data_IF_754198360986
#
_entry.id   IF_754198360986
#
_cell.length_a   1.000
_cell.length_b   1.000
_cell.length_c   1.000
_cell.angle_alpha   90.00
_cell.angle_beta   90.00
_cell.angle_gamma   90.00
#
_symmetry.space_group_name_H-M   'P 1'
#
loop_
_entity.id
_entity.type
_entity.pdbx_description
1 polymer ?
#
# COMPACT_ATOMS: atom_id res chain seq x y z
N UNK A 1 -14.34 7.14 -16.80
CA UNK A 1 -13.27 7.72 -15.96
C UNK A 1 -12.42 6.20 -16.15
N UNK A 2 -11.03 6.32 -15.85
CA UNK A 2 -10.15 4.90 -15.61
C UNK A 2 -10.66 4.82 -13.70
N UNK A 3 -10.58 4.06 -13.44
CA UNK A 3 -10.54 3.98 -11.89
C UNK A 3 -8.97 4.69 -11.05
N UNK A 4 -9.45 5.48 -10.00
CA UNK A 4 -7.90 5.97 -9.71
C UNK A 4 -8.01 5.05 -8.69
N UNK A 5 -6.24 4.19 -8.45
CA UNK A 5 -5.64 3.52 -7.62
C UNK A 5 -5.34 4.23 -6.09
N UNK A 6 -5.13 5.46 -6.63
CA UNK A 6 -4.38 6.47 -5.83
C UNK A 6 -5.02 7.59 -5.51
N UNK A 7 -6.03 7.97 -4.40
CA UNK A 7 -6.46 8.85 -4.49
C UNK A 7 -6.20 9.79 -2.68
N UNK A 8 -6.16 10.88 -2.49
CA UNK A 8 -5.01 11.58 -1.34
C UNK A 8 -6.48 12.48 -0.68
N UNK A 9 -6.15 12.81 0.18
CA UNK A 9 -6.96 13.65 1.14
C UNK A 9 -6.29 13.94 2.21
N UNK A 10 -6.20 15.36 2.54
CA UNK A 10 -5.20 15.91 3.18
C UNK A 10 -6.03 16.88 4.43
N UNK A 11 -6.54 16.49 5.01
CA UNK A 11 -7.82 16.89 6.28
C UNK A 11 -7.12 17.80 7.44
N UNK A 12 -7.40 19.11 7.84
CA UNK A 12 -7.14 19.89 9.04
C UNK A 12 -7.50 19.22 9.75
N UNK A 13 -8.53 18.91 10.20
CA UNK A 13 -8.91 17.60 11.54
C UNK A 13 -9.73 16.50 11.16
N UNK A 14 -9.15 15.40 11.77
CA UNK A 14 -9.93 13.88 11.19
C UNK A 14 -11.08 13.73 12.45
N UNK A 15 -12.48 14.12 12.46
CA UNK A 15 -13.11 13.02 13.90
C UNK A 15 -13.06 11.62 13.36
N UNK A 16 -13.04 11.05 14.70
CA UNK A 16 -13.33 9.04 14.85
C UNK A 16 -13.99 8.91 13.89
N UNK A 17 -15.08 8.89 13.39
CA UNK A 17 -16.41 8.76 12.60
C UNK A 17 -15.86 8.81 10.95
N UNK A 18 -15.24 10.31 11.02
CA UNK A 18 -14.39 10.28 9.56
C UNK A 18 -13.25 9.20 9.18
N UNK A 19 -12.25 8.88 10.29
CA UNK A 19 -11.75 7.65 10.12
C UNK A 19 -12.23 6.10 10.14
N UNK A 20 -13.01 5.94 10.83
CA UNK A 20 -14.11 4.88 10.30
C UNK A 20 -14.65 5.08 9.31
N UNK A 21 -15.09 6.33 8.63
CA UNK A 21 -15.58 6.15 7.37
C UNK A 21 -14.47 6.14 6.30
N UNK A 22 -13.10 6.54 6.08
CA UNK A 22 -12.32 6.03 5.21
C UNK A 22 -11.41 4.76 5.92
N UNK A 23 -11.17 4.27 6.75
CA UNK A 23 -10.80 3.04 7.44
C UNK A 23 -11.72 1.92 6.15
N UNK A 24 -13.40 2.19 6.98
CA UNK A 24 -14.44 1.32 5.80
C UNK A 24 -14.21 1.10 4.58
N UNK A 25 -13.47 2.38 3.68
CA UNK A 25 -13.50 2.33 2.66
C UNK A 25 -12.04 1.73 1.88
N UNK A 26 -11.53 1.22 2.58
CA UNK A 26 -10.24 1.14 2.52
C UNK A 26 -8.95 2.39 2.37
N UNK A 27 -9.30 3.21 2.56
CA UNK A 27 -8.18 4.64 2.60
C UNK A 27 -7.53 4.60 3.92
N UNK A 28 -6.23 4.63 4.09
CA UNK A 28 -5.01 4.76 5.47
C UNK A 28 -4.34 5.62 5.45
N UNK A 29 -3.72 5.85 6.48
CA UNK A 29 -3.21 7.05 7.03
C UNK A 29 -1.20 6.57 6.39
N UNK A 30 -0.71 7.94 5.56
CA UNK A 30 0.56 8.24 5.65
C UNK A 30 1.04 9.38 6.06
N UNK A 31 1.61 10.04 7.10
CA UNK A 31 1.76 11.56 7.64
C UNK A 31 0.44 12.02 8.17
N UNK A 32 0.00 13.24 7.81
CA UNK A 32 -1.19 13.98 7.99
C UNK A 32 -2.18 13.71 7.02
N UNK A 33 -1.82 12.63 5.97
CA UNK A 33 -2.71 12.74 4.81
C UNK A 33 -3.39 10.66 5.25
N UNK A 34 -5.18 11.10 4.57
CA UNK A 34 -5.31 9.98 3.98
C UNK A 34 -5.15 9.74 2.94
N UNK A 35 -5.02 8.43 2.33
CA UNK A 35 -5.02 8.20 0.37
C UNK A 35 -5.52 6.81 0.65
N UNK A 36 -5.31 6.71 -0.62
CA UNK A 36 -5.75 4.86 -1.48
C UNK A 36 -4.45 4.22 -1.75
N UNK A 37 -3.92 2.95 -1.64
CA UNK A 37 -3.24 2.73 -2.25
C UNK A 37 -3.48 1.42 -2.95
N UNK A 38 -2.99 0.67 -4.12
CA UNK A 38 -3.05 -1.33 -4.40
C UNK A 38 -2.07 -1.40 -4.93
N UNK A 39 -1.12 -0.62 -4.56
CA UNK A 39 0.11 -1.07 -5.69
C UNK A 39 1.60 -0.45 -5.05
N UNK A 40 2.35 -1.12 -4.75
CA UNK A 40 3.54 -0.80 -3.73
C UNK A 40 4.71 -0.78 -5.09
N UNK A 41 5.78 -0.04 -4.60
CA UNK A 41 6.79 -0.21 -5.38
C UNK A 41 8.20 -0.60 -4.90
N UNK A 42 8.68 -0.98 -4.59
CA UNK A 42 10.48 -1.52 -4.70
C UNK A 42 11.18 -2.54 -5.07
N UNK A 43 12.47 -2.73 -4.46
CA UNK A 43 13.71 -3.65 -5.72
C UNK A 43 12.85 -3.39 -6.92
N UNK A 44 12.82 -2.20 -7.60
CA UNK A 44 12.45 -2.20 -9.06
C UNK A 44 11.16 -2.66 -9.47
N UNK A 45 10.22 -3.43 -9.01
CA UNK A 45 9.41 -3.85 -9.17
C UNK A 45 7.67 -3.28 -7.98
N UNK A 46 6.85 -3.17 -8.90
CA UNK A 46 5.54 -3.27 -8.69
C UNK A 46 5.34 -4.84 -7.84
N UNK A 47 3.79 -4.63 -6.53
CA UNK A 47 3.48 -5.10 -5.92
C UNK A 47 1.95 -4.91 -5.35
N UNK A 48 1.37 -6.24 -5.10
CA UNK A 48 0.06 -5.54 -4.74
C UNK A 48 0.38 -5.37 -2.76
N UNK A 49 -0.46 -4.18 -2.72
CA UNK A 49 -0.92 -3.99 -1.33
C UNK A 49 -2.48 -4.71 -0.68
N UNK A 50 -2.52 -5.50 -0.90
CA UNK A 50 -3.60 -5.90 0.14
C UNK A 50 -3.83 -5.78 1.46
N UNK A 51 -4.45 -4.49 1.55
CA UNK A 51 -5.07 -4.38 2.86
C UNK A 51 -6.05 -5.15 3.84
N UNK A 52 -5.71 -5.36 5.23
CA UNK A 52 -6.66 -6.21 5.82
C UNK A 52 -6.82 -5.20 6.84
N UNK A 53 -8.15 -6.22 7.33
CA UNK A 53 -8.78 -5.93 9.22
C UNK A 53 -9.05 -6.77 9.78
N UNK A 54 -9.23 -6.63 11.03
CA UNK A 54 -9.63 -7.86 11.93
C UNK A 54 -10.82 -7.55 12.43
N UNK A 55 -12.08 -8.57 12.29
CA UNK A 55 -13.34 -7.81 13.22
C UNK A 55 -13.33 -8.26 14.04
N UNK A 56 -13.80 -7.89 15.63
CA UNK A 56 -12.90 -8.09 16.62
C UNK A 56 -14.44 -8.88 17.43
N UNK A 57 -15.58 -8.57 17.01
CA UNK A 57 -16.84 -8.85 17.60
C UNK A 57 -16.82 -10.07 18.52
N UNK A 58 -16.30 -11.15 17.43
CA UNK A 58 -16.01 -12.23 18.56
C UNK A 58 -14.38 -12.92 18.53
N UNK A 59 -13.53 -11.95 18.93
CA UNK A 59 -12.50 -12.07 18.50
C UNK A 59 -11.80 -13.04 20.48
N UNK A 60 -10.85 -13.62 19.97
CA UNK A 60 -10.28 -14.25 21.09
C UNK A 60 -8.85 -15.05 20.78
N UNK A 61 -7.69 -14.34 21.76
CA UNK A 61 -6.36 -14.68 21.70
C UNK A 61 -6.30 -15.97 21.58
N UNK A 62 -5.44 -16.25 20.53
CA UNK A 62 -5.14 -18.10 20.50
C UNK A 62 -4.10 -18.27 21.09
N UNK A 63 -3.99 -19.78 21.47
CA UNK A 63 -3.01 -20.05 22.49
C UNK A 63 -1.53 -19.77 23.10
N UNK A 64 -0.88 -19.00 21.61
CA UNK A 64 0.55 -18.84 21.34
C UNK A 64 0.13 -17.45 21.69
N UNK A 65 -0.59 -16.70 21.27
CA UNK A 65 -0.79 -15.17 21.34
C UNK A 65 -1.25 -15.23 22.92
N UNK A 66 -1.95 -16.05 23.73
CA UNK A 66 -2.03 -15.84 25.19
C UNK A 66 -0.51 -16.36 26.07
N UNK A 67 -0.05 -16.80 25.44
CA UNK A 67 1.79 -17.60 25.45
C UNK A 67 2.41 -16.50 26.46
N UNK A 68 2.41 -15.65 24.53
CA UNK A 68 3.25 -14.66 24.47
C UNK A 68 3.09 -13.86 25.05
N UNK A 69 1.97 -12.68 25.24
CA UNK A 69 1.91 -11.93 26.14
C UNK A 69 1.88 -12.28 27.95
N UNK A 70 1.67 -13.43 28.25
CA UNK A 70 1.90 -13.92 29.54
C UNK A 70 3.57 -14.05 29.84
N UNK A 71 4.28 -14.19 29.01
CA UNK A 71 6.08 -14.45 28.61
C UNK A 71 6.51 -13.09 29.18
N UNK A 72 6.16 -12.13 27.80
CA UNK A 72 6.40 -10.68 28.00
C UNK A 72 6.03 -10.13 29.14
N UNK A 73 4.90 -10.28 29.70
CA UNK A 73 4.34 -9.42 31.11
C UNK A 73 5.23 -9.25 32.18
N UNK A 74 6.05 -10.88 32.20
CA UNK A 74 6.28 -10.71 33.50
C UNK A 74 8.46 -10.41 33.22
N UNK A 75 8.44 -9.74 32.26
CA UNK A 75 9.82 -9.40 31.84
C UNK A 75 9.58 -7.25 31.39
N UNK A 76 8.40 -7.24 30.88
CA UNK A 76 8.10 -5.98 30.71
C UNK A 76 7.24 -4.64 30.84
N UNK A 77 7.20 -3.90 31.23
CA UNK A 77 5.85 -3.10 31.77
C UNK A 77 5.13 -2.49 30.66
N UNK A 78 4.01 -2.46 30.95
CA UNK A 78 3.30 -1.80 29.48
C UNK A 78 2.39 -0.85 29.96
N UNK A 79 2.18 0.08 29.22
CA UNK A 79 1.47 1.25 29.15
C UNK A 79 0.91 2.25 27.83
N UNK A 80 -0.20 2.02 27.70
CA UNK A 80 -1.28 2.41 26.55
C UNK A 80 -2.06 3.64 26.68
N UNK A 81 -1.66 4.18 26.06
CA UNK A 81 -1.78 6.36 26.60
C UNK A 81 -1.62 6.92 25.48
N UNK A 82 -1.75 8.90 25.44
CA UNK A 82 -1.72 9.29 23.96
C UNK A 82 -0.45 9.69 23.60
N UNK A 83 -0.36 9.76 22.41
CA UNK A 83 1.34 9.60 21.56
C UNK A 83 2.29 10.63 22.51
N UNK A 84 3.45 10.03 22.98
CA UNK A 84 4.46 10.42 23.40
C UNK A 84 5.76 10.44 22.07
N UNK A 85 6.87 11.67 21.52
CA UNK A 85 7.79 11.45 21.03
C UNK A 85 8.70 12.40 21.31
N UNK A 86 9.45 11.50 22.23
CA UNK A 86 10.52 12.68 23.17
C UNK A 86 12.52 11.62 22.76
N UNK A 87 13.33 12.38 22.76
CA UNK A 87 13.99 11.53 22.78
C UNK A 87 14.84 10.19 22.82
N UNK A 88 13.83 9.39 23.70
CA UNK A 88 14.20 7.97 23.92
C UNK A 88 13.21 7.23 23.16
N UNK A 89 12.35 8.07 22.31
CA UNK A 89 11.39 7.31 21.03
C UNK A 89 11.99 7.45 20.27
N UNK A 90 12.84 8.52 19.85
CA UNK A 90 13.70 8.60 18.37
C UNK A 90 14.87 7.83 18.77
N UNK A 91 15.96 7.62 19.86
CA UNK A 91 16.98 6.68 20.00
C UNK A 91 16.65 5.10 19.37
N UNK A 92 15.79 4.79 20.35
CA UNK A 92 14.90 3.32 19.82
C UNK A 92 14.56 3.51 18.23
N UNK A 93 14.02 4.55 17.69
CA UNK A 93 13.78 4.60 16.44
C UNK A 93 14.94 4.10 15.53
N UNK A 94 16.29 4.74 15.66
CA UNK A 94 17.14 5.10 14.87
C UNK A 94 17.49 3.63 15.34
N UNK A 95 17.94 3.21 16.14
CA UNK A 95 18.03 1.61 16.11
C UNK A 95 17.44 1.24 16.02
N UNK A 96 16.24 0.78 15.53
CA UNK A 96 15.65 0.28 14.66
C UNK A 96 15.68 0.23 13.43
N UNK A 97 15.89 1.12 13.01
CA UNK A 97 15.91 1.91 11.29
C UNK A 97 17.20 1.19 10.95
N UNK A 98 18.37 1.16 11.72
CA UNK A 98 20.18 0.97 10.89
C UNK A 98 19.69 -0.72 10.93
N UNK A 99 18.61 -1.68 11.23
CA UNK A 99 18.19 -3.19 10.96
C UNK A 99 17.02 -3.02 10.09
N UNK A 100 16.55 -2.26 9.29
CA UNK A 100 15.13 -2.05 8.60
C UNK A 100 15.67 -2.32 6.92
N UNK A 101 15.73 -3.39 6.45
CA UNK A 101 16.27 -3.81 5.16
C UNK A 101 14.83 -2.77 4.46
N UNK A 102 14.95 -1.55 3.75
CA UNK A 102 13.82 -1.10 3.41
C UNK A 102 13.97 0.82 3.72
N UNK A 103 13.26 1.31 3.09
CA UNK A 103 13.34 2.65 3.74
C UNK A 103 11.92 3.61 4.65
N UNK A 104 12.46 3.86 5.44
CA UNK A 104 11.48 4.41 6.82
C UNK A 104 11.58 5.93 6.31
N UNK A 105 10.60 6.89 7.26
CA UNK A 105 10.91 7.86 7.11
C UNK A 105 11.59 8.39 7.82
N UNK A 106 12.75 9.92 8.11
CA UNK A 106 13.80 10.29 8.93
C UNK A 106 13.53 10.10 10.27
N UNK A 107 12.42 10.40 10.71
CA UNK A 107 12.30 10.34 12.36
C UNK A 107 10.16 9.95 12.21
N UNK A 108 10.00 9.49 14.28
CA UNK A 108 8.86 9.23 14.16
C UNK A 108 7.71 10.22 13.80
N UNK A 109 8.27 11.82 14.07
CA UNK A 109 7.44 12.65 13.80
C UNK A 109 6.98 12.84 11.93
N UNK A 110 8.17 12.52 11.07
CA UNK A 110 8.02 12.20 10.01
C UNK A 110 6.83 11.15 9.51
N UNK A 111 6.52 10.18 9.99
CA UNK A 111 5.54 9.15 9.73
C UNK A 111 4.11 9.63 10.50
N UNK A 112 4.44 10.02 11.36
CA UNK A 112 3.06 10.89 11.88
C UNK A 112 2.61 11.83 11.74
N UNK A 113 3.39 13.12 11.70
CA UNK A 113 2.73 14.52 11.90
C UNK A 113 3.22 15.08 10.49
N UNK A 114 2.95 16.44 10.21
CA UNK A 114 3.10 17.23 8.79
C UNK A 114 4.28 18.17 9.36
N UNK A 115 4.58 18.62 8.53
CA UNK A 115 5.74 20.08 8.67
C UNK A 115 5.27 20.85 9.84
N UNK A 116 4.20 21.48 10.08
CA UNK A 116 3.61 21.74 11.30
C UNK A 116 4.17 21.43 12.22
N UNK A 117 4.15 20.11 12.98
CA UNK A 117 3.75 19.57 14.02
C UNK A 117 1.95 19.45 14.74
N UNK A 118 1.19 19.59 13.34
CA UNK A 118 -0.18 19.30 13.77
C UNK A 118 -0.73 18.13 13.70
N UNK A 119 -2.08 17.89 14.53
CA UNK A 119 -2.31 16.29 14.93
C UNK A 119 -3.71 16.42 14.40
N UNK A 120 -3.53 15.86 13.04
CA UNK A 120 -4.88 15.43 12.42
C UNK A 120 -5.50 14.19 13.43
N UNK A 121 -4.85 13.71 13.33
CA UNK A 121 -5.25 12.00 14.00
C UNK A 121 -5.30 11.87 15.54
N UNK A 122 -6.36 11.49 16.32
CA UNK A 122 -5.93 10.58 17.25
C UNK A 122 -5.77 9.64 17.83
N UNK A 123 -4.46 9.79 17.78
CA UNK A 123 -2.69 8.53 18.30
C UNK A 123 -2.64 8.47 18.99
N UNK A 124 -2.89 7.32 19.44
CA UNK A 124 -2.16 6.89 20.69
C UNK A 124 -1.05 5.60 20.65
N UNK A 125 -0.11 5.54 21.96
CA UNK A 125 0.81 4.70 21.83
C UNK A 125 0.74 3.47 22.69
N UNK A 126 1.55 2.49 22.57
CA UNK A 126 1.93 1.14 23.23
C UNK A 126 3.21 1.54 23.63
N UNK A 127 3.35 1.83 25.25
CA UNK A 127 4.88 2.00 25.27
C UNK A 127 5.56 0.81 25.76
N UNK A 128 6.38 -0.10 25.22
CA UNK A 128 6.83 -1.40 26.22
C UNK A 128 8.33 -1.01 27.39
N UNK A 129 8.03 -1.25 28.25
CA UNK A 129 9.75 -1.18 29.16
C UNK A 129 10.07 -1.85 29.93
N UNK A 130 11.78 -2.51 29.96
CA UNK A 130 12.22 -3.43 30.63
C UNK A 130 11.87 -3.39 32.17
N UNK A 131 11.19 -3.97 32.67
CA UNK A 131 11.24 -3.84 34.09
C UNK A 131 12.52 -3.67 35.09
N UNK A 132 13.50 -4.25 35.08
CA UNK A 132 14.54 -4.08 35.68
C UNK A 132 14.84 -2.53 35.57
N UNK A 133 15.64 -2.16 34.13
CA UNK A 133 16.32 -0.98 34.21
C UNK A 133 15.20 0.48 33.47
N UNK A 134 14.01 0.35 33.23
CA UNK A 134 12.96 0.87 32.91
C UNK A 134 12.98 1.48 31.45
N UNK A 135 14.34 0.85 30.67
CA UNK A 135 13.99 1.21 29.47
C UNK A 135 13.09 1.20 28.88
N UNK A 136 12.51 1.92 27.79
CA UNK A 136 11.84 1.85 26.45
C UNK A 136 12.35 0.99 25.12
N UNK A 137 11.86 -0.10 25.44
CA UNK A 137 12.20 -1.52 24.02
C UNK A 137 11.44 -1.39 23.27
N UNK A 138 10.35 -1.23 23.56
CA UNK A 138 9.41 -1.19 21.87
C UNK A 138 8.10 -0.41 21.95
N UNK A 139 8.04 0.46 21.38
CA UNK A 139 6.89 1.42 20.96
C UNK A 139 6.18 1.48 19.53
N UNK A 140 4.92 1.56 19.92
CA UNK A 140 3.92 1.74 18.78
C UNK A 140 3.04 2.29 19.09
N UNK A 141 2.52 3.33 17.44
CA UNK A 141 1.38 4.16 17.49
C UNK A 141 0.43 3.67 16.50
N UNK A 142 -1.05 3.99 17.11
CA UNK A 142 -1.60 3.75 16.59
C UNK A 142 -3.14 4.65 16.51
N UNK A 143 -4.25 4.76 15.29
CA UNK A 143 -4.30 5.75 15.23
C UNK A 143 -6.46 5.72 15.89
N UNK A 144 -7.46 6.08 16.69
CA UNK A 144 -8.13 5.74 17.22
C UNK A 144 -9.67 6.40 16.61
N UNK A 145 -10.67 5.55 15.66
CA UNK A 145 -11.93 5.65 15.35
C UNK A 145 -13.03 6.08 16.78
N UNK A 146 -14.09 5.40 16.12
CA UNK A 146 -15.10 5.12 17.38
C UNK A 146 -15.17 3.61 17.39
N UNK A 147 -15.30 3.19 16.09
CA UNK A 147 -15.43 1.70 16.03
C UNK A 147 -14.21 0.63 15.59
N UNK A 148 -13.35 1.82 15.10
CA UNK A 148 -11.60 1.21 14.43
C UNK A 148 -10.94 1.97 15.11
N UNK A 149 -9.65 0.68 14.94
CA UNK A 149 -8.01 1.62 15.64
C UNK A 149 -7.01 1.03 14.29
N UNK A 150 -6.14 1.74 13.94
CA UNK A 150 -5.26 1.63 13.02
C UNK A 150 -4.07 1.73 12.87
N UNK A 151 -3.21 0.74 13.05
CA UNK A 151 -1.64 0.60 13.79
C UNK A 151 -1.00 0.84 12.32
N UNK A 152 -0.18 1.94 12.88
CA UNK A 152 0.72 3.12 11.77
C UNK A 152 2.16 2.37 11.83
N UNK A 153 2.85 2.64 13.44
CA UNK A 153 4.22 2.44 13.12
C UNK A 153 4.33 1.68 14.66
N UNK A 154 5.38 1.10 14.00
CA UNK A 154 6.20 0.04 15.69
C UNK A 154 7.22 0.13 15.51
N UNK A 155 8.20 0.33 16.38
CA UNK A 155 9.45 0.51 16.50
C UNK A 155 10.49 -0.63 17.54
N UNK A 156 11.18 -1.21 17.83
CA UNK A 156 11.49 -2.19 18.69
C UNK A 156 12.94 -2.40 18.99
N UNK A 157 13.85 -2.84 20.31
CA UNK A 157 15.16 -2.85 20.18
C UNK A 157 15.12 -4.57 19.29
N UNK A 158 15.89 -4.30 18.28
CA UNK A 158 16.66 -5.46 17.43
C UNK A 158 17.39 -6.46 18.02
N UNK A 159 17.87 -5.83 19.53
CA UNK A 159 18.30 -6.83 19.96
C UNK A 159 17.61 -8.03 20.73
N UNK A 160 16.26 -7.82 20.65
CA UNK A 160 15.30 -8.62 21.88
C UNK A 160 14.34 -9.14 21.02
N UNK A 161 14.67 -9.31 19.63
CA UNK A 161 13.93 -10.14 18.90
C UNK A 161 13.49 -10.67 18.89
N UNK A 162 14.23 -11.52 20.33
CA UNK A 162 13.55 -13.29 20.70
C UNK A 162 12.53 -13.25 21.38
N UNK A 163 12.36 -12.11 21.39
CA UNK A 163 10.91 -11.51 22.51
C UNK A 163 9.25 -10.86 21.37
N UNK A 164 9.83 -10.99 20.13
CA UNK A 164 8.85 -10.38 19.58
C UNK A 164 8.16 -9.14 19.70
N UNK A 165 8.98 -8.33 20.11
CA UNK A 165 8.43 -7.30 20.58
C UNK A 165 7.18 -6.32 19.89
N UNK A 166 7.66 -6.18 18.23
CA UNK A 166 6.98 -5.78 17.42
C UNK A 166 5.59 -6.10 17.05
N UNK A 167 5.31 -7.85 17.33
CA UNK A 167 3.95 -8.81 17.18
C UNK A 167 3.29 -8.11 18.84
N UNK A 168 4.49 -8.58 19.45
CA UNK A 168 3.63 -7.93 21.06
C UNK A 168 2.91 -6.26 21.36
N UNK A 169 3.31 -5.63 20.92
CA UNK A 169 2.59 -4.12 20.87
C UNK A 169 1.02 -4.17 20.12
N UNK A 170 1.46 -5.19 18.52
CA UNK A 170 -0.14 -5.05 17.72
C UNK A 170 -0.85 -6.07 18.75
N UNK A 171 -0.41 -6.94 19.40
CA UNK A 171 -1.58 -7.96 20.51
C UNK A 171 -1.93 -6.64 21.95
N UNK A 172 -1.31 -5.81 22.23
CA UNK A 172 -1.23 -5.24 22.97
C UNK A 172 -2.59 -3.68 22.72
N UNK A 173 -2.37 -3.33 21.40
CA UNK A 173 -3.03 -2.65 20.53
C UNK A 173 -4.72 -3.25 20.51
N UNK A 174 -4.21 -4.76 20.43
CA UNK A 174 -5.94 -5.04 20.27
C UNK A 174 -6.09 -5.67 21.66
N UNK A 175 -5.52 -5.98 22.43
CA UNK A 175 -6.37 -5.96 23.79
C UNK A 175 -6.81 -4.24 24.43
N UNK A 176 -6.32 -3.57 24.17
CA UNK A 176 -6.57 -2.03 23.73
C UNK A 176 -8.27 -1.79 23.59
N UNK A 177 -8.11 -2.60 21.79
CA UNK A 177 -9.57 -2.19 21.67
C UNK A 177 -10.66 -3.39 21.98
N UNK A 178 -10.52 -4.42 22.47
CA UNK A 178 -11.55 -5.33 23.10
C UNK A 178 -11.67 -4.66 24.42
N UNK A 179 -10.98 -4.27 25.61
CA UNK A 179 -11.15 -3.62 26.26
C UNK A 179 -12.01 -2.29 26.23
N UNK A 180 -11.95 -1.73 25.01
CA UNK A 180 -13.10 -0.40 24.92
C UNK A 180 -13.81 -0.96 24.15
N UNK A 181 -14.58 -1.65 23.79
CA UNK A 181 -15.52 -2.61 22.69
C UNK A 181 -15.24 -1.49 21.05
N UNK A 182 -13.70 -1.52 20.82
CA UNK A 182 -13.45 -1.18 19.87
C UNK A 182 -13.81 -2.37 18.76
N UNK A 183 -14.43 -2.36 17.66
CA UNK A 183 -14.81 -3.59 16.66
C UNK A 183 -13.66 -4.09 15.88
N UNK A 184 -13.08 -2.92 14.84
CA UNK A 184 -12.29 -3.13 13.50
C UNK A 184 -11.06 -2.75 14.33
N UNK A 185 -9.77 -3.72 13.78
CA UNK A 185 -8.50 -3.18 13.94
C UNK A 185 -8.19 -3.33 12.41
N UNK A 186 -7.31 -2.68 11.93
CA UNK A 186 -6.49 -2.46 11.34
C UNK A 186 -5.01 -2.24 10.64
N UNK A 187 -4.61 -3.57 11.13
CA UNK A 187 -2.66 -3.49 10.81
C UNK A 187 -2.17 -3.32 9.68
N UNK A 188 -2.93 -2.61 9.03
CA UNK A 188 -2.24 -2.34 7.69
C UNK A 188 -1.72 -3.40 6.58
N UNK A 189 -1.13 -3.45 5.69
CA UNK A 189 -1.21 -4.58 4.55
C UNK A 189 -0.73 -5.48 4.53
N UNK A 190 -0.74 -6.50 3.33
CA UNK A 190 -0.21 -7.44 3.03
C UNK A 190 0.69 -7.68 1.95
N UNK A 191 1.78 -8.44 1.31
CA UNK A 191 2.05 -8.14 -0.08
C UNK A 191 2.28 -9.26 -0.17
N UNK A 192 1.52 -10.04 -1.26
CA UNK A 192 1.85 -11.21 -2.17
C UNK A 192 3.18 -11.25 -2.71
N UNK A 193 3.67 -12.55 -2.27
CA UNK A 193 5.18 -12.91 -3.01
C UNK A 193 6.28 -12.22 -1.87
N UNK A 194 6.05 -11.77 -0.97
CA UNK A 194 6.85 -10.49 0.13
C UNK A 194 6.68 -11.15 1.61
N UNK A 195 6.86 -11.54 2.20
CA UNK A 195 6.53 -12.55 3.51
C UNK A 195 7.47 -11.98 4.32
N UNK A 196 7.51 -10.49 4.24
CA UNK A 196 8.11 -9.80 5.41
C UNK A 196 6.64 -9.51 6.64
N UNK A 197 6.11 -8.96 5.14
CA UNK A 197 4.91 -8.47 6.01
C UNK A 197 3.13 -9.34 6.48
N UNK A 198 3.83 -11.11 6.20
CA UNK A 198 2.47 -12.11 6.37
C UNK A 198 2.41 -12.22 8.02
N UNK A 199 3.25 -11.75 8.73
CA UNK A 199 3.33 -12.19 10.42
C UNK A 199 1.85 -11.06 10.78
N UNK A 200 1.11 -10.27 10.40
CA UNK A 200 -0.04 -9.38 10.53
C UNK A 200 -1.22 -11.15 10.17
N UNK A 201 -1.04 -11.65 9.20
CA UNK A 201 -2.47 -12.49 9.00
C UNK A 201 -2.11 -13.44 10.30
N UNK A 202 -1.39 -13.40 11.23
CA UNK A 202 -1.04 -14.42 12.68
C UNK A 202 -2.01 -13.61 13.45
N UNK A 203 -2.48 -12.39 13.33
CA UNK A 203 -3.48 -11.67 14.84
C UNK A 203 -4.17 -12.32 14.99
N UNK A 204 -5.20 -12.81 13.93
CA UNK A 204 -6.64 -13.42 13.99
C UNK A 204 -7.04 -13.86 12.45
N UNK A 205 -8.49 -13.62 12.49
CA UNK A 205 -8.93 -14.04 10.64
C UNK A 205 -9.02 -13.07 10.40
N UNK A 206 -8.24 -12.37 9.59
CA UNK A 206 -8.32 -11.32 8.53
C UNK A 206 -9.36 -11.25 7.52
N UNK A 207 -9.64 -10.47 7.04
CA UNK A 207 -10.29 -9.59 6.20
C UNK A 207 -9.38 -8.82 5.43
N UNK A 208 -9.66 -9.47 3.91
CA UNK A 208 -9.23 -7.76 3.00
C UNK A 208 -9.97 -7.60 2.06
N UNK A 209 -9.18 -5.76 1.71
CA UNK A 209 -10.45 -4.76 0.99
C UNK A 209 -10.66 -5.39 -0.47
N UNK A 210 -11.29 -6.02 -0.97
CA UNK A 210 -11.77 -6.44 -2.89
C UNK A 210 -12.02 -4.65 -3.26
N UNK A 211 -11.11 -4.55 -4.25
CA UNK A 211 -11.33 -3.51 -4.80
C UNK A 211 -12.08 -3.50 -5.79
N UNK A 212 -12.78 -4.79 -6.10
CA UNK A 212 -13.62 -4.88 -7.03
C UNK A 212 -15.29 -4.88 -6.42
N UNK A 213 -15.42 -4.95 -5.47
CA UNK A 213 -16.37 -4.83 -4.70
C UNK A 213 -16.71 -4.16 -3.76
N UNK A 214 -15.67 -3.15 -3.51
CA UNK A 214 -15.27 -2.01 -2.59
C UNK A 214 -15.93 -2.67 -0.98
N UNK A 215 -15.59 -4.03 -0.64
CA UNK A 215 -16.12 -4.61 0.53
C UNK A 215 -15.06 -5.46 1.18
N UNK A 216 -14.93 -5.47 2.45
CA UNK A 216 -14.45 -6.66 3.36
C UNK A 216 -14.91 -7.76 3.47
N UNK A 217 -13.59 -8.93 2.73
CA UNK A 217 -13.89 -10.09 2.70
C UNK A 217 -13.44 -11.18 2.76
N UNK A 218 -13.12 -12.50 3.59
CA UNK A 218 -12.25 -12.62 4.54
C UNK A 218 -11.17 -13.54 3.42
N UNK A 219 -10.07 -12.98 4.34
CA UNK A 219 -8.83 -13.21 3.05
C UNK A 219 -8.66 -14.84 3.07
N UNK A 220 -8.87 -15.39 3.62
CA UNK A 220 -9.14 -16.85 2.88
C UNK A 220 -9.51 -17.54 1.94
N UNK A 221 -10.47 -16.26 1.40
CA UNK A 221 -10.91 -17.15 0.34
C UNK A 221 -10.44 -16.37 -1.15
N UNK A 222 -9.34 -15.91 -0.68
CA UNK A 222 -8.69 -14.78 -1.80
C UNK A 222 -7.55 -15.64 -1.90
N UNK A 223 -7.01 -15.44 -3.22
CA UNK A 223 -5.55 -16.52 -3.87
C UNK A 223 -5.07 -15.46 -4.20
N UNK A 224 -4.05 -14.88 -3.01
CA UNK A 224 -3.74 -13.98 -3.00
C UNK A 224 -2.34 -13.69 -4.50
N UNK A 225 -1.35 -14.76 -4.77
CA UNK A 225 -0.68 -15.22 -5.88
C UNK A 225 -1.31 -15.04 -7.06
N UNK A 226 -2.37 -15.19 -7.33
CA UNK A 226 -3.50 -14.75 -8.71
C UNK A 226 -4.37 -14.13 -9.06
N UNK A 227 -4.57 -13.47 -7.83
CA UNK A 227 -5.90 -12.36 -7.64
C UNK A 227 -5.66 -11.31 -7.36
N UNK A 228 -4.51 -10.89 -6.64
CA UNK A 228 -4.05 -9.13 -5.85
C UNK A 228 -4.13 -8.74 -7.16
N UNK A 229 -4.01 -7.38 -7.12
CA UNK A 229 -3.96 -6.26 -8.30
C UNK A 229 -3.12 -6.16 -9.70
N UNK A 230 -1.59 -6.46 -8.47
CA UNK A 230 0.08 -6.59 -9.48
C UNK A 230 -0.26 -8.33 -10.59
N UNK A 231 -0.65 -9.04 -9.79
CA UNK A 231 -0.55 -10.76 -10.46
C UNK A 231 -1.60 -10.22 -11.29
N UNK A 232 -3.16 -10.09 -11.28
CA UNK A 232 -4.11 -10.03 -12.79
C UNK A 232 -4.00 -9.24 -13.68
N UNK A 233 -2.82 -7.75 -13.31
CA UNK A 233 -2.74 -7.17 -13.94
C UNK A 233 -1.20 -7.68 -15.24
N UNK A 234 -0.54 -8.36 -14.79
CA UNK A 234 0.79 -9.64 -15.18
C UNK A 234 0.01 -10.64 -15.98
N UNK A 235 -0.63 -11.61 -15.40
CA UNK A 235 -1.09 -12.68 -16.04
C UNK A 235 -1.99 -12.61 -17.00
N UNK A 236 -2.42 -11.26 -16.91
CA UNK A 236 -3.71 -10.43 -18.62
C UNK A 236 -2.83 -10.09 -19.21
N UNK A 237 -1.72 -9.20 -19.05
CA UNK A 237 -0.78 -8.57 -19.86
C UNK A 237 -0.45 -9.40 -20.78
N UNK A 238 0.72 -10.52 -19.65
CA UNK A 238 1.00 -11.40 -20.29
C UNK A 238 0.63 -12.37 -21.61
N UNK A 239 -0.54 -12.69 -21.42
CA UNK A 239 -1.33 -13.25 -22.25
C UNK A 239 -1.85 -12.34 -23.40
N UNK A 240 -1.43 -11.01 -23.01
CA UNK A 240 -2.00 -10.22 -24.40
C UNK A 240 -0.91 -10.01 -25.28
N UNK A 241 0.44 -10.35 -24.86
CA UNK A 241 1.83 -10.07 -25.46
C UNK A 241 2.01 -11.42 -26.27
N UNK A 242 1.61 -12.51 -25.50
CA UNK A 242 1.59 -13.98 -25.77
C UNK A 242 1.16 -14.04 -27.30
N UNK A 243 -0.13 -13.66 -27.36
CA UNK A 243 -1.26 -13.81 -28.89
C UNK A 243 -1.16 -12.45 -29.35
N UNK A 244 -0.13 -11.65 -29.08
CA UNK A 244 0.18 -10.07 -29.80
C UNK A 244 1.18 -10.37 -31.02
N UNK A 245 2.10 -11.06 -30.15
CA UNK A 245 2.86 -11.31 -30.49
C UNK A 245 2.87 -13.16 -31.78
N UNK A 246 1.81 -13.96 -31.26
CA UNK A 246 1.79 -14.66 -32.28
C UNK A 246 1.15 -14.28 -33.60
N UNK A 247 0.65 -13.15 -33.65
CA UNK A 247 0.13 -12.52 -34.37
C UNK A 247 1.73 -11.54 -35.64
N UNK A 248 2.19 -11.87 -34.88
CA UNK A 248 3.92 -11.18 -35.77
C UNK A 248 4.25 -9.98 -35.60
N UNK A 249 4.00 -9.73 -34.07
CA UNK A 249 3.97 -8.10 -33.79
C UNK A 249 5.28 -8.41 -32.91
N UNK A 250 5.80 -7.68 -32.81
CA UNK A 250 6.94 -7.16 -30.99
C UNK A 250 6.62 -6.19 -30.06
N UNK A 251 5.81 -7.11 -29.43
CA UNK A 251 5.87 -6.37 -28.18
C UNK A 251 6.49 -6.91 -27.09
N UNK A 252 6.15 -5.85 -25.91
CA UNK A 252 6.81 -6.35 -24.44
C UNK A 252 6.01 -5.58 -23.44
N UNK A 253 5.88 -6.47 -22.18
CA UNK A 253 5.08 -6.02 -20.91
C UNK A 253 6.59 -5.11 -20.54
N UNK A 254 5.92 -4.07 -20.09
CA UNK A 254 7.25 -2.95 -19.47
C UNK A 254 6.76 -2.41 -17.87
N UNK A 255 7.22 -2.08 -17.53
CA UNK A 255 6.82 -1.67 -16.21
C UNK A 255 6.88 -0.51 -15.94
N UNK A 256 6.26 0.68 -15.38
CA UNK A 256 5.93 1.73 -15.12
C UNK A 256 6.05 2.34 -13.61
N UNK A 257 6.98 3.13 -13.34
CA UNK A 257 7.24 3.83 -12.34
C UNK A 257 6.33 4.97 -11.52
N UNK A 258 5.99 5.49 -12.80
CA UNK A 258 5.40 6.78 -12.60
C UNK A 258 3.64 6.67 -12.15
N UNK A 259 2.94 5.45 -11.60
CA UNK A 259 1.62 5.06 -11.96
C UNK A 259 1.34 6.20 -10.39
N UNK A 260 2.23 6.51 -9.46
CA UNK A 260 1.77 7.42 -8.47
C UNK A 260 1.50 8.16 -8.51
N UNK A 261 1.95 8.81 -9.89
CA UNK A 261 2.23 10.54 -10.35
C UNK A 261 0.93 11.25 -9.51
N UNK A 262 -0.53 10.81 -9.95
CA UNK A 262 -1.55 11.60 -9.39
C UNK A 262 -1.55 11.56 -7.73
N UNK A 263 -0.53 11.09 -7.07
CA UNK A 263 -0.59 11.53 -5.59
C UNK A 263 -0.17 12.35 -5.13
N UNK A 264 0.90 12.68 -6.07
CA UNK A 264 2.06 14.23 -5.99
C UNK A 264 1.56 15.39 -7.11
N UNK A 265 0.21 15.22 -7.57
CA UNK A 265 0.04 16.48 -8.45
C UNK A 265 -1.00 16.90 -8.00
N UNK A 266 -1.01 18.67 -8.00
CA UNK A 266 -1.51 19.54 -7.81
C UNK A 266 -2.79 20.02 -9.27
N UNK A 267 -2.65 19.24 -9.58
CA UNK A 267 -3.43 19.93 -11.40
C UNK A 267 -4.11 18.73 -11.72
N UNK A 268 -4.35 17.75 -11.04
CA UNK A 268 -5.39 16.89 -10.95
C UNK A 268 -5.53 15.79 -12.78
N UNK A 269 -4.49 16.01 -13.10
CA UNK A 269 -4.30 15.60 -14.92
C UNK A 269 -4.57 13.98 -14.75
N UNK A 270 -5.16 13.44 -15.84
CA UNK A 270 -5.97 11.96 -15.79
C UNK A 270 -4.23 11.19 -16.05
N UNK A 271 -3.59 11.20 -15.04
CA UNK A 271 -1.94 10.05 -15.36
C UNK A 271 -2.81 8.93 -15.31
N UNK A 272 -1.53 7.99 -16.25
CA UNK A 272 -1.94 6.95 -16.30
C UNK A 272 -1.00 5.89 -15.43
N UNK A 273 -2.80 5.34 -14.53
CA UNK A 273 -2.87 4.70 -13.29
C UNK A 273 -2.09 3.50 -12.66
N UNK A 274 -1.31 2.74 -13.89
CA UNK A 274 -1.38 1.20 -13.75
C UNK A 274 0.50 0.64 -13.70
N UNK A 275 0.65 0.18 -12.67
CA UNK A 275 2.34 -0.34 -12.70
C UNK A 275 2.86 -0.90 -14.05
N UNK A 276 1.90 -1.24 -14.85
CA UNK A 276 1.95 -2.40 -15.54
C UNK A 276 1.25 -1.85 -17.37
N UNK A 277 2.06 -1.65 -18.45
CA UNK A 277 1.37 -1.82 -19.46
C UNK A 277 2.06 -2.36 -21.30
N UNK A 278 1.86 -2.14 -21.66
CA UNK A 278 2.40 -2.53 -23.16
C UNK A 278 2.24 -1.78 -24.22
N UNK A 279 3.53 -0.85 -24.49
CA UNK A 279 3.30 0.07 -25.80
C UNK A 279 2.87 -0.56 -26.92
N UNK A 280 2.09 0.27 -27.50
CA UNK A 280 1.69 0.04 -28.80
C UNK A 280 2.83 0.17 -30.36
N UNK A 281 3.30 1.62 -29.44
CA UNK A 281 3.87 2.61 -30.72
C UNK A 281 5.29 3.18 -29.82
N UNK A 282 6.18 3.98 -30.59
CA UNK A 282 7.11 4.26 -29.79
C UNK A 282 7.07 5.23 -28.73
N UNK A 283 7.63 5.52 -27.60
CA UNK A 283 7.18 6.36 -26.49
C UNK A 283 7.30 8.06 -26.99
N UNK A 284 8.36 7.88 -28.21
CA UNK A 284 8.93 9.22 -28.61
C UNK A 284 7.88 9.78 -29.89
N UNK A 285 6.95 9.31 -30.33
CA UNK A 285 5.91 9.52 -31.26
C UNK A 285 5.30 10.84 -29.99
N UNK A 286 3.91 11.56 -30.72
CA UNK A 286 3.36 12.41 -30.56
C UNK A 286 2.05 12.06 -30.05
N UNK A 287 1.91 10.94 -30.02
CA UNK A 287 0.59 9.68 -30.01
C UNK A 287 0.90 8.19 -29.41
N UNK A 288 0.92 7.89 -27.79
CA UNK A 288 1.31 6.94 -27.63
C UNK A 288 0.25 5.91 -26.89
N UNK A 289 0.06 4.96 -27.75
CA UNK A 289 -0.83 3.63 -27.63
C UNK A 289 -0.22 2.54 -27.09
N UNK A 290 -1.19 2.49 -26.24
CA UNK A 290 -0.30 1.21 -24.71
C UNK A 290 -1.84 0.61 -24.43
N UNK A 291 -1.28 -0.68 -24.14
CA UNK A 291 -2.67 -1.48 -23.62
C UNK A 291 -2.29 -1.62 -22.53
N UNK A 292 -3.27 -1.45 -21.38
CA UNK A 292 -3.28 -1.89 -20.00
C UNK A 292 -4.30 -2.73 -19.74
N UNK A 293 -4.45 -2.79 -18.23
CA UNK A 293 -5.10 -4.32 -17.68
C UNK A 293 -5.94 -3.30 -16.22
N UNK A 294 -7.27 -3.28 -16.09
CA UNK A 294 -7.18 -2.88 -14.71
C UNK A 294 -7.97 -4.00 -13.99
N UNK A 295 -7.53 -3.81 -12.69
CA UNK A 295 -7.95 -5.16 -11.92
C UNK A 295 -8.83 -4.92 -11.44
N UNK A 296 -9.91 -3.84 -11.20
CA UNK A 296 -10.81 -3.69 -10.17
C UNK A 296 -12.15 -4.49 -11.05
N UNK A 297 -11.83 -3.34 -12.70
CA UNK A 297 -12.72 -3.90 -13.79
C UNK A 297 -12.90 -5.47 -14.23
N UNK A 298 -11.76 -6.08 -14.47
CA UNK A 298 -10.97 -7.02 -15.19
C UNK A 298 -11.39 -6.83 -16.51
N UNK A 299 -10.93 -5.76 -17.30
CA UNK A 299 -10.98 -5.61 -18.59
C UNK A 299 -9.69 -4.80 -19.05
N UNK A 300 -9.35 -4.91 -20.06
CA UNK A 300 -8.59 -4.86 -20.88
C UNK A 300 -8.76 -3.36 -21.30
N UNK A 301 -7.48 -2.58 -21.80
CA UNK A 301 -8.19 -1.15 -21.97
C UNK A 301 -6.67 -0.73 -23.13
N UNK A 302 -7.44 -0.21 -24.57
CA UNK A 302 -6.45 0.19 -25.07
C UNK A 302 -6.53 2.22 -25.05
N UNK A 303 -5.51 2.11 -24.77
CA UNK A 303 -5.54 4.40 -23.95
C UNK A 303 -4.60 4.68 -25.21
N UNK A 304 -4.93 6.04 -25.61
CA UNK A 304 -4.83 6.91 -26.22
C UNK A 304 -3.71 7.92 -25.19
N UNK A 305 -2.37 7.49 -24.84
CA UNK A 305 -1.85 8.72 -23.61
C UNK A 305 -1.14 9.69 -24.56
N UNK A 306 -0.45 11.10 -23.59
CA UNK A 306 0.46 11.45 -23.67
C UNK A 306 1.58 12.04 -23.60
N UNK A 307 3.08 12.00 -23.52
CA UNK A 307 3.96 12.39 -22.90
C UNK A 307 3.77 13.90 -21.93
N UNK A 308 4.00 14.03 -20.88
CA UNK A 308 3.83 15.27 -20.16
C UNK A 308 4.95 15.95 -19.93
N UNK A 309 5.41 16.02 -20.95
CA UNK A 309 6.92 16.77 -20.75
C UNK A 309 7.44 17.51 -19.76
N UNK A 310 6.73 18.67 -19.81
CA UNK A 310 6.57 20.15 -18.95
C UNK A 310 6.63 19.52 -16.96
N UNK A 311 5.65 18.33 -16.86
CA UNK A 311 5.11 18.35 -16.05
C UNK A 311 6.19 17.04 -15.13
N UNK A 312 6.89 16.70 -16.11
CA UNK A 312 8.08 15.37 -15.76
C UNK A 312 8.98 16.11 -15.26
N UNK A 313 9.60 17.61 -15.64
CA UNK A 313 10.34 17.89 -14.87
C UNK A 313 10.23 18.38 -13.82
N UNK A 314 9.04 18.35 -13.04
CA UNK A 314 8.59 18.36 -11.29
C UNK A 314 9.25 16.89 -10.94
N UNK A 315 9.52 15.77 -11.74
CA UNK A 315 9.67 14.63 -10.91
C UNK A 315 11.37 14.48 -11.03
N UNK A 316 11.93 13.53 -10.11
CA UNK A 316 12.89 13.51 -9.56
C UNK A 316 13.64 12.55 -11.11
N UNK A 317 14.96 13.44 -11.72
CA UNK A 317 15.44 12.72 -13.03
C UNK A 317 16.45 11.93 -12.65
N UNK A 318 17.19 11.69 -10.90
CA UNK A 318 18.27 10.98 -10.73
C UNK A 318 17.77 9.46 -10.29
N UNK A 319 16.29 9.99 -9.94
CA UNK A 319 15.18 8.04 -9.79
C UNK A 319 15.07 7.73 -10.82
N UNK A 320 14.39 8.55 -12.39
CA UNK A 320 14.21 8.30 -13.33
C UNK A 320 15.39 7.90 -14.06
N UNK A 321 16.72 8.22 -13.94
CA UNK A 321 17.71 6.90 -14.48
C UNK A 321 18.17 5.58 -13.72
N UNK A 322 17.62 5.53 -12.68
CA UNK A 322 17.70 4.06 -12.05
C UNK A 322 16.90 3.11 -13.07
N UNK A 323 15.85 3.46 -13.56
CA UNK A 323 14.80 2.41 -14.64
C UNK A 323 16.18 2.44 -16.22
N UNK A 324 15.82 1.06 -16.39
CA UNK A 324 16.82 1.00 -17.75
C UNK A 324 15.98 0.93 -18.70
N UNK A 325 15.73 1.70 -19.64
CA UNK A 325 14.78 1.62 -20.98
C UNK A 325 13.93 0.44 -21.54
N UNK A 326 14.48 -0.75 -21.65
CA UNK A 326 14.16 -1.82 -22.05
C UNK A 326 13.36 -2.25 -21.30
N UNK A 327 13.03 -2.63 -20.14
CA UNK A 327 11.67 -3.44 -19.41
C UNK A 327 11.14 -2.15 -18.81
N UNK A 328 11.63 -0.86 -18.68
CA UNK A 328 10.34 0.40 -18.44
C UNK A 328 10.46 1.17 -19.27
N UNK A 329 8.84 1.87 -18.72
CA UNK A 329 8.24 3.22 -19.54
C UNK A 329 8.53 4.56 -17.99
N UNK A 330 9.64 5.27 -18.92
CA UNK A 330 9.96 6.13 -17.77
C UNK A 330 9.60 7.84 -18.11
N UNK A 331 8.37 7.77 -18.95
CA UNK A 331 8.20 9.06 -19.77
C UNK A 331 6.57 8.98 -18.74
N UNK A 332 6.28 10.09 -18.31
CA UNK A 332 5.32 10.76 -17.66
C UNK A 332 4.02 10.44 -18.33
N UNK A 333 2.71 9.51 -18.19
CA UNK A 333 1.90 9.26 -19.18
C UNK A 333 0.79 9.98 -18.65
N UNK A 334 -0.28 10.43 -19.48
CA UNK A 334 -1.22 11.03 -18.98
C UNK A 334 -2.29 10.19 -20.04
N UNK A 335 -3.50 10.08 -20.09
CA UNK A 335 -4.31 9.46 -20.69
C UNK A 335 -5.18 10.11 -21.47
N UNK A 336 -5.78 10.57 -22.45
CA UNK A 336 -6.06 11.44 -23.34
C UNK A 336 -7.32 11.12 -23.75
N UNK A 337 -7.54 9.88 -24.17
CA UNK A 337 -9.11 9.04 -24.30
C UNK A 337 -8.95 7.64 -24.20
N UNK A 338 -9.48 6.91 -23.72
CA UNK A 338 -10.09 5.40 -24.02
C UNK A 338 -10.45 4.98 -25.26
N UNK A 339 -9.49 4.23 -26.27
CA UNK A 339 -10.45 3.52 -27.80
C UNK A 339 -11.19 2.58 -28.03
N UNK A 340 -10.61 1.24 -26.68
CA UNK A 340 -11.76 0.27 -26.26
C UNK A 340 -11.39 -0.23 -24.92
N UNK A 341 -12.79 -0.66 -24.30
CA UNK A 341 -12.50 -1.52 -23.33
C UNK A 341 -13.13 -2.82 -23.64
N UNK A 342 -12.39 -3.56 -23.11
CA UNK A 342 -13.13 -5.22 -23.36
C UNK A 342 -12.47 -6.23 -21.75
N UNK A 343 -13.43 -7.19 -21.87
CA UNK A 343 -12.85 -8.21 -21.06
C UNK A 343 -11.96 -9.66 -21.88
N UNK A 344 -11.92 -9.53 -22.64
CA UNK A 344 -11.34 -10.34 -23.81
C UNK A 344 -10.08 -9.70 -24.56
N UNK A 345 -9.01 -10.63 -24.18
CA UNK A 345 -7.84 -10.80 -25.07
C UNK A 345 -8.20 -10.73 -26.22
N UNK A 346 -8.97 -11.77 -26.94
CA UNK A 346 -8.87 -11.66 -28.07
C UNK A 346 -9.51 -10.60 -29.30
N UNK A 347 -10.48 -10.25 -28.56
CA UNK A 347 -10.85 -8.56 -29.19
C UNK A 347 -9.91 -7.06 -28.51
N UNK A 348 -9.37 -6.88 -27.84
CA UNK A 348 -7.99 -5.92 -27.89
C UNK A 348 -7.20 -6.58 -28.66
N UNK A 349 -6.69 -7.72 -28.75
CA UNK A 349 -5.97 -7.97 -30.20
C UNK A 349 -6.02 -7.61 -31.20
N UNK A 350 -7.69 -7.85 -31.61
CA UNK A 350 -7.74 -7.81 -32.83
C UNK A 350 -7.70 -6.48 -33.26
N UNK A 351 -8.11 -5.49 -32.00
CA UNK A 351 -8.64 -3.86 -32.38
C UNK A 351 -7.68 -3.38 -32.67
N UNK A 352 -6.09 -3.83 -32.04
CA UNK A 352 -4.84 -3.19 -31.84
C UNK A 352 -4.29 -3.45 -33.11
N UNK A 353 -3.73 -4.79 -33.93
CA UNK A 353 -3.38 -5.43 -35.00
C UNK A 353 -4.36 -4.07 -36.18
N UNK A 354 -6.02 -4.50 -35.96
CA UNK A 354 -6.29 -3.40 -37.02
C UNK A 354 -6.13 -1.72 -36.81
N UNK A 355 -5.64 -1.42 -35.71
CA UNK A 355 -4.93 0.02 -35.86
C UNK A 355 -3.74 -0.08 -36.52
N UNK A 356 -2.72 -0.88 -36.29
CA UNK A 356 -1.30 -0.97 -36.89
C UNK A 356 -1.70 -1.05 -38.61
N UNK A 357 -2.78 -1.70 -39.02
CA UNK A 357 -2.67 -1.88 -40.71
C UNK A 357 -3.20 -0.78 -41.01
N UNK A 358 -3.93 0.19 -40.23
CA UNK A 358 -4.46 1.79 -40.76
C UNK A 358 -3.53 2.97 -40.66
N UNK A 359 -2.00 2.35 -39.93
CA UNK A 359 -0.99 3.31 -39.92
C UNK A 359 0.29 2.87 -40.63
#
# INVERSE_FOLDING_TARGET
MLFSYAEKNTPFILSPDTLDWHLARGWYRMGSTIFTTHFLFFKNRPYSALWIRIDLQDFAFSRSQRKLLRKNSQLFTTVVATRTIDEEHEDLYDLYAEQFDGRLSPTIADSLEDYDGDVVFNTWEVSVRERVSGKLVASSYFDLGNESAASILGIFDPNLRSFSLGYYTMLLEIQFCLDRGIRYYYPGYVVPGYARFDYKLRLGTAEYFDIRTDKWQPYRELDPLREGPVEAQVHALTKFVELFNDLGHSVQLKVYPLFEAGLYDIWNDDYFPYPYLVPLTEIMEKEIFVVAYDPKDRNYFMLECRHMVQTQLLFNAEYLKTFRAEGFVTELLAVRRIIVRTPSVEHIAKVCDAMRQVR
#
